data_IF_202701840754
#
_entry.id   IF_202701840754
#
_cell.length_a   1.000
_cell.length_b   1.000
_cell.length_c   1.000
_cell.angle_alpha   90.00
_cell.angle_beta   90.00
_cell.angle_gamma   90.00
#
_symmetry.space_group_name_H-M   'P 1'
#
loop_
_entity.id
_entity.type
_entity.pdbx_description
1 polymer ?
#
# COMPACT_ATOMS: atom_id res chain seq x y z
N UNK A 1 -12.24 7.42 11.02
CA UNK A 1 -10.96 8.24 11.45
C UNK A 1 -9.79 8.31 10.25
N UNK A 2 -8.93 9.17 9.54
CA UNK A 2 -8.11 9.28 8.51
C UNK A 2 -6.79 8.89 9.32
N UNK A 3 -6.96 7.27 8.97
CA UNK A 3 -5.32 6.58 9.54
C UNK A 3 -4.63 7.79 8.54
N UNK A 4 -3.58 8.00 8.99
CA UNK A 4 -1.85 8.50 8.63
C UNK A 4 -1.19 7.48 7.84
N UNK A 5 -1.20 8.05 6.52
CA UNK A 5 -0.27 6.77 5.95
C UNK A 5 1.18 6.90 6.44
N UNK A 6 1.68 5.48 6.74
CA UNK A 6 3.07 5.52 7.03
C UNK A 6 4.21 5.84 6.50
N UNK A 7 5.22 5.97 6.97
CA UNK A 7 6.22 6.46 5.96
C UNK A 7 7.27 4.98 5.71
N UNK A 8 7.63 5.38 4.40
CA UNK A 8 8.08 3.98 3.76
C UNK A 8 9.48 3.43 4.00
N UNK A 9 9.65 3.45 4.41
CA UNK A 9 11.01 3.32 5.09
C UNK A 9 10.37 1.94 6.63
N UNK A 10 9.79 2.07 7.28
CA UNK A 10 9.12 1.91 8.06
C UNK A 10 8.22 0.62 7.54
N UNK A 11 7.70 1.09 6.33
CA UNK A 11 6.50 0.19 6.08
C UNK A 11 7.65 -1.04 5.22
N UNK A 12 8.72 -1.08 4.87
CA UNK A 12 9.54 -1.73 3.90
C UNK A 12 10.08 -2.89 4.91
N UNK A 13 10.07 -2.64 6.24
CA UNK A 13 10.48 -3.50 6.96
C UNK A 13 9.32 -3.99 7.95
N UNK A 14 8.24 -4.44 7.90
CA UNK A 14 6.86 -4.43 8.20
C UNK A 14 6.78 -5.83 7.79
N UNK A 15 6.20 -7.05 8.99
CA UNK A 15 6.12 -8.14 8.71
C UNK A 15 4.79 -8.29 8.59
N UNK A 16 4.49 -9.63 8.24
CA UNK A 16 3.22 -9.72 7.82
C UNK A 16 1.91 -9.10 8.69
N UNK A 17 2.16 -9.77 9.52
CA UNK A 17 1.42 -9.41 11.09
C UNK A 17 1.23 -7.61 11.11
N UNK A 18 2.52 -6.63 10.58
CA UNK A 18 1.75 -5.10 10.99
C UNK A 18 1.55 -5.07 9.75
N UNK A 19 1.45 -5.73 8.88
CA UNK A 19 1.08 -5.09 7.20
C UNK A 19 -0.46 -5.63 7.61
N UNK A 20 -0.79 -6.71 8.19
CA UNK A 20 -2.17 -6.85 8.07
C UNK A 20 -3.09 -6.20 9.32
N UNK A 21 -1.87 -5.56 10.42
CA UNK A 21 -2.64 -4.81 11.27
C UNK A 21 -3.13 -3.39 10.86
N UNK A 22 -2.36 -2.74 10.25
CA UNK A 22 -2.73 -1.69 9.29
C UNK A 22 -3.34 -1.75 8.39
N UNK A 23 -3.45 -2.94 7.52
CA UNK A 23 -4.86 -2.57 6.75
C UNK A 23 -6.02 -3.08 7.65
N UNK A 24 -6.59 -3.93 9.00
CA UNK A 24 -7.64 -3.33 9.63
C UNK A 24 -7.63 -1.75 10.52
N UNK A 25 -6.37 -1.00 10.25
CA UNK A 25 -6.61 0.09 10.91
C UNK A 25 -7.15 1.22 9.87
N UNK A 26 -6.78 0.61 8.40
CA UNK A 26 -7.62 1.56 7.94
C UNK A 26 -9.16 1.05 7.07
N UNK A 27 -9.39 0.39 8.08
CA UNK A 27 -11.05 -0.30 7.20
C UNK A 27 -11.03 -1.21 6.25
N UNK A 28 -9.73 -1.68 6.05
CA UNK A 28 -9.24 -3.10 5.11
C UNK A 28 -9.11 -4.32 5.54
N UNK A 29 -10.01 -4.32 7.05
CA UNK A 29 -9.85 -6.01 7.44
C UNK A 29 -9.68 -7.31 6.36
N UNK A 30 -10.56 -7.12 5.49
CA UNK A 30 -10.85 -8.16 4.07
C UNK A 30 -9.56 -8.84 3.60
N UNK A 31 -9.00 -7.34 3.27
CA UNK A 31 -7.70 -7.37 2.40
C UNK A 31 -6.20 -7.79 3.74
N UNK A 32 -6.29 -7.60 5.17
CA UNK A 32 -5.59 -7.90 6.06
C UNK A 32 -5.75 -9.37 6.16
N UNK A 33 -6.47 -9.94 6.42
CA UNK A 33 -6.52 -11.64 7.08
C UNK A 33 -6.14 -12.26 5.41
N UNK A 34 -6.59 -11.28 4.18
CA UNK A 34 -5.54 -12.31 2.91
C UNK A 34 -4.33 -12.01 2.57
N UNK A 35 -3.60 -11.37 3.20
CA UNK A 35 -2.30 -10.61 3.29
C UNK A 35 -1.31 -11.64 4.41
N UNK A 36 -2.21 -12.17 5.62
CA UNK A 36 -1.43 -13.04 5.95
C UNK A 36 -1.56 -14.30 5.80
N UNK A 37 -2.67 -14.71 5.11
CA UNK A 37 -2.66 -16.00 3.97
C UNK A 37 -1.70 -16.17 3.50
N UNK A 38 -1.38 -15.24 2.47
CA UNK A 38 -0.33 -14.92 1.60
C UNK A 38 1.35 -14.55 1.97
N UNK A 39 0.97 -14.69 3.43
CA UNK A 39 2.01 -14.01 3.91
C UNK A 39 2.81 -12.54 2.53
N UNK A 40 2.19 -11.55 2.46
CA UNK A 40 2.21 -10.28 2.45
C UNK A 40 2.85 -9.93 3.53
N UNK A 41 4.54 -9.74 3.21
CA UNK A 41 5.39 -8.47 4.15
C UNK A 41 5.18 -6.75 3.51
N UNK A 42 5.55 -6.35 4.26
CA UNK A 42 5.44 -4.84 3.91
C UNK A 42 6.47 -4.75 2.65
N UNK A 43 7.64 -5.52 2.76
CA UNK A 43 8.43 -5.14 0.74
C UNK A 43 7.67 -5.59 -0.05
N UNK A 44 7.09 -6.57 0.13
CA UNK A 44 5.84 -7.09 -0.62
C UNK A 44 4.70 -6.22 -1.33
N UNK A 45 4.30 -5.94 -0.24
CA UNK A 45 3.03 -4.72 -0.09
C UNK A 45 3.40 -3.18 -1.32
N UNK A 46 4.66 -2.78 -1.04
CA UNK A 46 5.17 -1.86 -1.80
C UNK A 46 5.35 -1.76 -3.20
N UNK A 47 5.31 -3.28 -3.65
CA UNK A 47 5.94 -3.72 -5.23
C UNK A 47 4.56 -3.69 -5.76
N UNK A 48 3.02 -3.44 -4.72
CA UNK A 48 2.28 -4.31 -5.30
C UNK A 48 1.87 -3.33 -6.52
N UNK A 49 1.65 -4.08 -7.51
CA UNK A 49 0.59 -3.22 -9.10
C UNK A 49 -0.63 -3.80 -9.30
N UNK A 50 -1.44 -3.19 -10.28
CA UNK A 50 -2.55 -3.61 -10.73
C UNK A 50 -3.15 -4.79 -10.84
N UNK A 51 -2.22 -5.33 -11.55
CA UNK A 51 -2.18 -6.41 -12.31
C UNK A 51 -1.88 -7.59 -11.01
N UNK A 52 -1.37 -7.49 -9.93
CA UNK A 52 -1.09 -8.02 -9.09
C UNK A 52 -2.06 -8.49 -7.78
N UNK A 53 -3.27 -7.27 -7.82
CA UNK A 53 -4.26 -7.32 -7.01
C UNK A 53 -5.50 -8.23 -8.01
N UNK A 54 -5.20 -8.37 -8.62
CA UNK A 54 -6.25 -9.43 -9.06
C UNK A 54 -6.09 -11.04 -9.11
N UNK A 55 -4.72 -11.01 -8.70
CA UNK A 55 -4.04 -12.57 -8.54
C UNK A 55 -4.24 -12.75 -6.79
N UNK A 56 -3.53 -11.58 -5.91
CA UNK A 56 -3.97 -11.95 -4.45
C UNK A 56 -5.35 -11.59 -3.60
N UNK A 57 -6.03 -10.70 -4.19
CA UNK A 57 -7.12 -10.04 -4.01
C UNK A 57 -8.40 -11.05 -4.32
N UNK A 58 -8.14 -11.64 -4.79
CA UNK A 58 -9.86 -12.45 -5.68
C UNK A 58 -11.12 -12.77 -4.62
N UNK A 59 -10.65 -13.12 -3.48
CA UNK A 59 -11.75 -13.02 -2.28
C UNK A 59 -12.21 -11.65 -1.67
N UNK A 60 -11.42 -10.63 -1.95
CA UNK A 60 -11.46 -9.10 -1.64
C UNK A 60 -12.54 -8.63 -2.68
N UNK A 61 -13.05 -7.54 -2.01
CA UNK A 61 -14.04 -6.67 -3.24
C UNK A 61 -13.04 -5.67 -3.82
N UNK A 62 -13.40 -5.50 -5.10
CA UNK A 62 -12.52 -4.72 -6.36
C UNK A 62 -12.00 -3.35 -5.80
N UNK A 63 -13.36 -2.69 -4.66
CA UNK A 63 -13.06 -1.43 -4.06
C UNK A 63 -12.20 -1.49 -3.08
N UNK A 64 -12.00 -1.93 -2.53
CA UNK A 64 -10.75 -2.45 -1.60
C UNK A 64 -9.51 -2.57 -1.83
N UNK A 65 -9.26 -3.36 -2.85
CA UNK A 65 -8.67 -3.74 -3.85
C UNK A 65 -7.51 -2.43 -4.22
N UNK A 66 -8.75 -1.39 -4.91
CA UNK A 66 -8.07 -0.10 -5.53
C UNK A 66 -7.81 0.44 -4.30
N UNK A 67 -8.57 0.64 -3.34
CA UNK A 67 -7.68 1.38 -1.81
C UNK A 67 -6.93 0.88 -1.62
N UNK A 68 -6.28 -0.35 -1.32
CA UNK A 68 -5.15 -0.81 -0.86
C UNK A 68 -4.26 -0.19 -1.68
N UNK A 69 -4.14 -0.21 -3.69
CA UNK A 69 -3.57 0.46 -4.38
C UNK A 69 -2.69 1.36 -4.08
N UNK A 70 -4.09 3.03 -3.90
CA UNK A 70 -3.80 3.91 -3.30
C UNK A 70 -3.12 4.29 -2.47
N UNK A 71 -3.56 3.61 -1.14
CA UNK A 71 -2.46 4.01 -0.24
C UNK A 71 -1.28 3.34 -0.56
N UNK A 72 -1.03 2.32 -1.16
CA UNK A 72 0.33 2.00 -0.93
C UNK A 72 1.14 3.08 -2.13
N UNK A 73 0.01 3.62 -3.07
CA UNK A 73 0.59 4.70 -4.07
C UNK A 73 1.37 5.90 -3.34
N UNK A 74 0.13 6.11 -2.47
CA UNK A 74 0.34 7.17 -1.52
C UNK A 74 2.00 7.43 -0.47
N UNK A 75 2.02 5.56 0.18
CA UNK A 75 3.10 5.66 0.21
C UNK A 75 4.80 5.72 -0.51
N UNK A 76 4.14 5.12 -1.74
CA UNK A 76 5.77 5.26 -2.28
C UNK A 76 6.02 6.92 -3.16
N UNK A 77 4.97 7.21 -3.37
CA UNK A 77 5.11 9.31 -3.50
C UNK A 77 6.21 9.93 -2.21
N UNK A 78 5.81 9.28 -1.27
CA UNK A 78 6.85 10.00 -0.45
C UNK A 78 8.23 9.87 -0.93
N UNK A 79 8.82 9.37 -1.30
CA UNK A 79 10.10 9.11 -1.98
C UNK A 79 10.25 9.82 -2.57
N UNK A 80 9.30 10.34 -3.61
CA UNK A 80 9.83 11.65 -4.46
C UNK A 80 9.30 12.83 -4.22
N UNK A 81 10.36 13.68 -4.42
CA UNK A 81 9.16 15.03 -4.38
C UNK A 81 9.06 15.57 -5.82
N UNK A 82 7.72 16.04 -5.78
CA UNK A 82 7.83 16.81 -7.61
C UNK A 82 8.66 17.28 -8.11
N UNK A 83 9.57 16.45 -8.77
CA UNK A 83 10.84 17.21 -9.58
C UNK A 83 10.16 18.46 -10.15
N UNK A 84 10.40 19.75 -9.57
CA UNK A 84 10.13 20.67 -9.98
C UNK A 84 10.95 20.61 -11.22
N UNK A 85 10.53 20.65 -12.53
CA UNK A 85 11.32 20.80 -13.68
C UNK A 85 12.02 22.65 -13.97
N UNK A 86 13.36 22.70 -13.78
CA UNK A 86 13.71 24.06 -13.51
C UNK A 86 13.31 25.06 -14.59
N UNK A 87 12.70 25.85 -13.99
CA UNK A 87 12.09 27.00 -15.02
C UNK A 87 12.65 27.15 -16.07
N UNK A 88 12.69 26.95 -17.28
CA UNK A 88 12.92 27.47 -18.68
C UNK A 88 12.97 29.16 -18.33
N UNK A 89 14.14 29.69 -18.12
CA UNK A 89 14.13 30.86 -18.57
C UNK A 89 14.02 31.34 -19.94
N UNK A 90 13.12 31.94 -20.58
CA UNK A 90 12.81 32.48 -21.70
C UNK A 90 13.93 33.48 -21.80
#
# INVERSE_FOLDING_TARGET
MSGSVPNIDDVESWTVEQVAAWLQQVELSDCGEETLRKGIDGHFLLKLREEDLFVWGQDVSIRNRRQVLKLVNQINSQQYPPVIPPRQTQ
#
